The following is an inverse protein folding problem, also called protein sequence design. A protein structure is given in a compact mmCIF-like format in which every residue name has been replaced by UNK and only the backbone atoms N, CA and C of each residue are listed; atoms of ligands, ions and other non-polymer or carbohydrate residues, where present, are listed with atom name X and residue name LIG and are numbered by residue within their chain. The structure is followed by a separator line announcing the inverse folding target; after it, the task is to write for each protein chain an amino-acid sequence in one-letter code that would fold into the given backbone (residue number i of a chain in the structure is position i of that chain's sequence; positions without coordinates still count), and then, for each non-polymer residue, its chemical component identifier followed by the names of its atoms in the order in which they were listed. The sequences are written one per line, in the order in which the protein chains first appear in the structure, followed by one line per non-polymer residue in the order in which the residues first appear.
data_IF_517290308504
#
_entry.id   IF_517290308504
#
_cell.length_a   1.000
_cell.length_b   1.000
_cell.length_c   1.000
_cell.angle_alpha   90.00
_cell.angle_beta   90.00
_cell.angle_gamma   90.00
#
_symmetry.space_group_name_H-M   'P 1'
#
loop_
_entity.id
_entity.type
_entity.pdbx_description
1 polymer ?
#
# COMPACT_ATOMS: atom_id res chain seq x y z
N UNK A 1 -17.51 -10.27 -21.31
CA UNK A 1 -18.28 -8.81 -19.67
C UNK A 1 -18.50 -7.98 -20.14
N UNK A 2 -20.34 -7.74 -19.74
CA UNK A 2 -20.55 -5.96 -19.83
C UNK A 2 -20.52 -5.16 -18.50
N UNK A 3 -20.88 -4.02 -18.83
CA UNK A 3 -20.35 -3.12 -17.49
C UNK A 3 -20.90 -3.24 -16.19
N UNK A 4 -22.05 -4.22 -16.58
CA UNK A 4 -22.87 -4.47 -15.07
C UNK A 4 -22.05 -5.40 -14.08
N UNK A 5 -21.92 -6.87 -15.30
CA UNK A 5 -21.15 -7.79 -15.17
C UNK A 5 -19.43 -7.73 -14.32
N UNK A 6 -18.84 -6.62 -14.95
CA UNK A 6 -17.53 -6.13 -14.36
C UNK A 6 -17.69 -5.50 -12.95
N UNK A 7 -18.83 -4.65 -12.98
CA UNK A 7 -18.67 -3.82 -11.46
C UNK A 7 -18.64 -5.10 -10.42
N UNK A 8 -20.20 -6.03 -10.82
CA UNK A 8 -20.73 -7.03 -9.74
C UNK A 8 -19.12 -7.93 -9.51
N UNK A 9 -17.99 -8.53 -9.95
CA UNK A 9 -17.17 -8.82 -10.21
C UNK A 9 -16.15 -8.36 -9.29
N UNK A 10 -15.75 -6.69 -9.56
CA UNK A 10 -14.80 -5.71 -9.09
C UNK A 10 -15.32 -5.78 -7.40
N UNK A 11 -16.97 -5.63 -7.13
CA UNK A 11 -17.38 -6.00 -6.01
C UNK A 11 -17.45 -6.82 -5.32
N UNK A 12 -17.05 -8.12 -5.74
CA UNK A 12 -16.89 -9.77 -5.25
C UNK A 12 -15.38 -9.47 -4.88
N UNK A 13 -14.17 -9.16 -5.76
CA UNK A 13 -13.11 -9.09 -5.40
C UNK A 13 -12.58 -7.96 -4.10
N UNK A 14 -12.86 -7.32 -4.35
CA UNK A 14 -13.21 -6.21 -3.24
C UNK A 14 -13.56 -6.69 -1.63
N UNK A 15 -14.48 -7.37 -1.90
CA UNK A 15 -14.82 -8.13 -0.67
C UNK A 15 -13.57 -9.21 -0.09
N UNK A 16 -12.67 -9.64 -1.02
CA UNK A 16 -11.68 -10.26 -1.02
C UNK A 16 -10.73 -9.69 -0.21
N UNK A 17 -10.47 -8.32 -0.14
CA UNK A 17 -9.46 -7.50 0.26
C UNK A 17 -8.28 -7.01 -0.83
N UNK A 18 -8.80 -7.63 -2.13
CA UNK A 18 -7.47 -7.18 -2.94
C UNK A 18 -7.16 -5.71 -3.31
N UNK A 19 -6.38 -5.49 -3.58
CA UNK A 19 -5.87 -3.69 -4.27
C UNK A 19 -6.90 -4.10 -5.22
N UNK A 20 -7.14 -2.31 -5.80
CA UNK A 20 -6.96 -2.13 -7.23
C UNK A 20 -6.49 -2.80 -8.59
N UNK A 21 -4.54 -2.60 -8.15
CA UNK A 21 -3.99 -3.26 -9.21
C UNK A 21 -4.25 -5.19 -9.21
N UNK A 22 -4.00 -5.54 -8.07
CA UNK A 22 -4.70 -7.37 -8.35
C UNK A 22 -5.62 -7.40 -8.98
N UNK A 23 -6.97 -6.72 -8.34
CA UNK A 23 -8.57 -6.84 -9.25
C UNK A 23 -8.40 -6.78 -10.26
N UNK A 24 -7.82 -5.64 -10.84
CA UNK A 24 -7.26 -4.80 -12.68
C UNK A 24 -6.63 -6.34 -13.29
N UNK A 25 -5.63 -6.80 -12.89
CA UNK A 25 -4.85 -8.07 -13.21
C UNK A 25 -6.04 -9.27 -13.57
N UNK A 26 -6.24 -9.47 -12.28
CA UNK A 26 -7.26 -10.63 -12.35
C UNK A 26 -8.35 -10.52 -13.38
N UNK A 27 -9.09 -9.35 -13.53
CA UNK A 27 -9.99 -9.13 -14.35
C UNK A 27 -9.80 -8.82 -15.86
N UNK A 28 -8.67 -8.91 -16.15
CA UNK A 28 -7.80 -8.33 -17.58
C UNK A 28 -8.15 -6.64 -17.83
N UNK A 29 -8.57 -5.90 -17.09
CA UNK A 29 -9.23 -4.15 -16.81
C UNK A 29 -8.18 -3.47 -16.30
N UNK A 30 -8.04 -2.24 -16.82
CA UNK A 30 -6.86 -1.31 -16.32
C UNK A 30 -7.44 -0.58 -14.62
N UNK A 31 -6.84 -0.42 -13.85
CA UNK A 31 -6.46 0.17 -12.33
C UNK A 31 -7.94 0.94 -12.59
N UNK A 32 -7.79 2.14 -13.33
CA UNK A 32 -9.08 3.38 -13.68
C UNK A 32 -10.01 2.72 -13.71
N UNK A 33 -10.26 1.60 -14.56
CA UNK A 33 -11.83 0.53 -14.50
C UNK A 33 -12.30 0.53 -13.03
N UNK A 34 -11.57 -0.47 -12.26
CA UNK A 34 -11.54 -0.87 -10.91
C UNK A 34 -11.79 0.64 -10.00
N UNK A 35 -11.08 1.57 -9.87
CA UNK A 35 -10.95 3.14 -8.95
C UNK A 35 -12.58 3.53 -10.07
N UNK A 36 -13.28 3.74 -11.12
CA UNK A 36 -14.12 4.54 -11.61
C UNK A 36 -15.13 3.87 -11.12
N UNK A 37 -15.64 2.28 -11.18
CA UNK A 37 -16.71 1.34 -10.39
C UNK A 37 -16.36 1.28 -8.98
N UNK A 38 -15.58 1.65 -8.16
CA UNK A 38 -15.68 1.75 -6.79
C UNK A 38 -15.99 3.34 -6.79
N UNK A 39 -16.06 4.31 -7.39
CA UNK A 39 -16.58 5.40 -7.00
C UNK A 39 -17.33 5.16 -7.41
N UNK A 40 -18.31 5.21 -8.16
CA UNK A 40 -19.53 4.94 -8.46
C UNK A 40 -20.54 4.16 -7.86
N UNK A 41 -20.02 2.97 -6.81
CA UNK A 41 -20.00 2.43 -5.85
C UNK A 41 -20.70 3.29 -4.64
N UNK A 42 -19.62 4.12 -4.08
CA UNK A 42 -19.50 5.26 -3.47
C UNK A 42 -20.27 5.98 -3.42
N UNK A 43 -20.90 6.44 -4.37
CA UNK A 43 -22.04 7.43 -5.18
C UNK A 43 -23.15 6.67 -4.51
N UNK A 44 -23.67 5.77 -4.82
CA UNK A 44 -24.40 5.03 -4.74
C UNK A 44 -24.92 4.64 -3.20
N UNK A 45 -24.21 5.03 -2.28
CA UNK A 45 -24.15 5.16 -0.62
C UNK A 45 -23.25 3.90 -0.12
N UNK A 46 -22.64 2.95 -1.09
CA UNK A 46 -21.57 2.09 -0.24
C UNK A 46 -20.51 2.37 0.32
N UNK A 47 -20.62 2.31 1.84
CA UNK A 47 -19.48 2.71 2.38
C UNK A 47 -18.43 1.74 2.21
N UNK A 48 -17.92 0.90 1.68
CA UNK A 48 -17.00 -0.20 1.47
C UNK A 48 -15.82 0.25 1.52
N UNK A 49 -14.03 0.44 1.56
CA UNK A 49 -13.01 1.01 1.80
C UNK A 49 -12.15 -0.23 1.75
N UNK A 50 -11.51 -0.14 0.99
CA UNK A 50 -10.05 -1.11 0.75
C UNK A 50 -9.47 -0.90 1.94
N UNK A 51 -8.73 -1.64 2.76
CA UNK A 51 -7.84 -1.68 3.79
C UNK A 51 -6.41 -1.66 3.13
N UNK A 52 -5.46 -1.62 3.23
CA UNK A 52 -4.44 -2.07 3.28
C UNK A 52 -3.78 -3.32 3.93
N UNK A 53 -3.01 -4.49 3.03
CA UNK A 53 -3.01 -5.00 4.08
C UNK A 53 -1.99 -5.19 5.26
N UNK A 54 -1.78 -6.05 6.43
CA UNK A 54 -1.00 -5.35 7.42
C UNK A 54 0.72 -5.52 6.45
N UNK A 55 1.55 -5.08 7.21
CA UNK A 55 3.15 -5.09 6.88
C UNK A 55 3.40 -6.46 7.09
N UNK A 56 3.92 -6.88 6.74
CA UNK A 56 5.08 -8.23 7.15
C UNK A 56 6.12 -7.72 8.04
N UNK A 57 5.84 -8.36 9.03
CA UNK A 57 7.08 -7.70 10.39
C UNK A 57 8.09 -7.85 10.10
N UNK A 58 8.46 -9.30 9.78
CA UNK A 58 10.19 -9.88 8.94
C UNK A 58 10.61 -9.03 8.72
N UNK A 59 9.85 -8.55 7.22
CA UNK A 59 10.29 -7.54 6.04
C UNK A 59 10.16 -6.75 6.07
N UNK A 60 9.77 -5.90 7.35
CA UNK A 60 9.89 -4.56 8.50
C UNK A 60 11.22 -4.47 9.24
N UNK A 61 11.48 -5.68 10.10
CA UNK A 61 12.37 -5.50 11.05
C UNK A 61 13.97 -6.13 10.23
N UNK A 62 14.04 -6.94 9.21
CA UNK A 62 15.08 -6.49 8.14
C UNK A 62 15.41 -5.66 7.23
N UNK A 63 14.46 -4.83 7.50
CA UNK A 63 14.91 -3.65 6.63
C UNK A 63 15.26 -2.40 7.60
N UNK A 64 14.65 -2.53 8.90
CA UNK A 64 14.79 -1.56 9.41
C UNK A 64 16.21 -1.92 10.23
N UNK A 65 17.09 -3.22 10.70
CA UNK A 65 18.20 -4.10 10.39
C UNK A 65 19.66 -3.37 9.49
N UNK A 66 18.51 -3.10 8.22
CA UNK A 66 19.89 -2.89 7.37
C UNK A 66 19.72 -3.67 6.33
N UNK A 67 18.92 -4.95 6.43
CA UNK A 67 18.91 -5.94 5.45
C UNK A 67 17.53 -5.86 4.64
N UNK A 68 17.27 -5.26 3.57
CA UNK A 68 15.49 -4.84 2.90
C UNK A 68 16.18 -5.70 2.05
N UNK A 69 14.25 -6.52 1.87
CA UNK A 69 13.92 -7.60 1.24
C UNK A 69 14.22 -6.47 -0.23
N UNK A 70 14.31 -7.40 -1.30
CA UNK A 70 14.20 -6.48 -2.98
C UNK A 70 12.91 -5.86 -3.08
N UNK A 71 11.23 -6.18 -2.70
CA UNK A 71 10.16 -6.29 -3.06
C UNK A 71 9.36 -5.90 -1.58
N UNK A 72 10.32 -5.12 -0.96
CA UNK A 72 9.62 -4.01 -0.04
C UNK A 72 8.99 -2.98 -0.05
N UNK A 73 7.25 -3.52 0.15
CA UNK A 73 6.02 -2.55 -0.27
C UNK A 73 6.76 -1.26 0.24
N UNK A 74 5.83 -0.48 0.02
CA UNK A 74 5.79 1.09 0.47
C UNK A 74 5.03 1.05 2.11
N UNK A 75 4.25 0.29 1.97
CA UNK A 75 3.76 0.26 3.74
C UNK A 75 4.74 -0.42 4.92
N UNK A 76 5.43 -1.30 4.64
CA UNK A 76 6.78 -2.15 5.08
C UNK A 76 7.91 -1.13 4.87
N UNK A 77 8.41 -0.66 3.98
CA UNK A 77 8.83 0.64 3.90
C UNK A 77 8.60 1.90 5.09
N UNK A 78 7.60 2.46 5.09
CA UNK A 78 7.00 3.01 6.13
C UNK A 78 7.04 2.69 7.37
N UNK A 79 6.63 1.52 7.73
CA UNK A 79 6.75 0.60 8.95
C UNK A 79 7.71 0.60 9.23
N UNK A 80 9.04 0.28 8.39
CA UNK A 80 10.65 -0.07 8.79
C UNK A 80 11.40 1.31 9.15
N UNK A 81 10.60 2.68 8.46
CA UNK A 81 11.70 4.03 8.97
C UNK A 81 10.96 4.43 10.13
N UNK A 82 9.66 4.07 10.46
CA UNK A 82 9.03 4.18 11.83
C UNK A 82 9.89 3.76 12.89
N UNK A 83 10.09 2.39 12.77
CA UNK A 83 10.71 1.46 13.42
C UNK A 83 12.25 2.32 13.96
N UNK A 84 13.09 2.59 12.83
CA UNK A 84 14.38 3.28 12.75
C UNK A 84 14.28 4.73 13.73
N UNK A 85 12.72 5.03 13.57
CA UNK A 85 12.73 6.71 14.18
C UNK A 85 12.61 6.26 15.76
N UNK A 86 12.32 5.22 16.23
CA UNK A 86 12.31 4.74 17.60
C UNK A 86 13.25 4.51 17.83
N UNK A 87 14.48 4.24 17.03
CA UNK A 87 15.95 4.07 17.65
C UNK A 87 16.96 5.53 17.67
N UNK A 88 15.96 6.70 17.56
CA UNK A 88 16.71 7.73 17.20
C UNK A 88 17.48 8.24 16.07
N UNK A 89 17.77 7.12 14.92
CA UNK A 89 18.25 7.28 13.58
C UNK A 89 18.22 8.06 13.22
N UNK A 90 19.21 8.54 12.75
CA UNK A 90 18.79 10.00 11.85
C UNK A 90 18.82 9.57 10.27
N UNK A 91 18.25 10.69 9.36
CA UNK A 91 17.70 10.31 7.89
C UNK A 91 18.54 9.66 7.27
N UNK A 92 19.90 10.06 7.33
CA UNK A 92 20.53 9.25 6.10
C UNK A 92 20.73 7.90 6.78
N UNK A 93 21.17 7.73 8.10
CA UNK A 93 21.36 6.34 8.36
C UNK A 93 19.93 5.24 7.81
N UNK A 94 18.85 5.42 8.50
CA UNK A 94 17.37 5.23 8.11
C UNK A 94 17.41 4.68 6.39
N UNK A 95 17.99 5.84 5.70
CA UNK A 95 17.72 5.39 4.45
C UNK A 95 18.66 4.72 3.81
N UNK A 96 19.65 4.51 4.58
CA UNK A 96 20.59 3.54 3.75
C UNK A 96 20.16 2.22 4.77
N UNK A 97 19.49 2.12 5.94
CA UNK A 97 19.51 0.53 6.38
C UNK A 97 18.57 0.16 5.59
N UNK A 98 17.03 1.09 5.12
CA UNK A 98 15.58 0.63 4.37
C UNK A 98 15.73 0.79 3.17
N UNK A 99 17.16 1.04 2.72
CA UNK A 99 17.57 0.99 0.88
C UNK A 99 16.92 1.91 0.32
N UNK A 100 16.15 2.74 0.42
CA UNK A 100 15.60 3.93 -0.04
C UNK A 100 16.52 5.72 0.27
N UNK A 101 15.74 6.64 -0.18
CA UNK A 101 16.48 7.55 -0.51
C UNK A 101 16.17 9.03 0.70
N UNK A 102 17.13 9.55 1.38
CA UNK A 102 16.80 10.19 1.95
C UNK A 102 15.74 11.06 1.98
N UNK A 103 14.74 11.80 1.21
CA UNK A 103 13.85 12.19 0.55
C UNK A 103 12.67 11.24 0.80
N UNK A 104 12.82 10.16 0.52
CA UNK A 104 11.21 9.13 0.70
C UNK A 104 11.64 9.09 2.45
N UNK A 105 12.28 9.32 3.48
CA UNK A 105 12.52 9.22 4.60
C UNK A 105 11.21 10.62 5.30
N UNK A 106 11.84 11.55 4.55
CA UNK A 106 11.19 12.77 4.98
C UNK A 106 10.02 13.12 4.41
N UNK A 107 9.59 12.05 3.42
CA UNK A 107 8.13 12.22 3.14
C UNK A 107 7.04 11.27 4.04
N UNK A 108 8.09 10.05 4.43
CA UNK A 108 7.06 9.18 5.36
C UNK A 108 6.69 10.00 6.46
N UNK A 109 7.67 10.39 6.85
CA UNK A 109 7.55 11.31 8.00
C UNK A 109 6.85 12.30 8.78
N UNK A 110 6.50 13.38 7.13
CA UNK A 110 5.44 13.84 7.16
C UNK A 110 4.08 14.00 6.98
N UNK A 111 4.05 12.43 6.81
CA UNK A 111 2.76 11.69 6.48
C UNK A 111 2.51 10.98 7.60
N UNK A 112 3.23 11.26 8.38
CA UNK A 112 2.92 10.53 10.01
C UNK A 112 2.32 11.79 10.81
N UNK A 113 3.02 13.05 10.89
CA UNK A 113 2.78 14.20 11.52
C UNK A 113 1.16 14.86 10.99
N UNK A 114 0.58 14.32 10.24
CA UNK A 114 -0.71 14.87 10.02
C UNK A 114 -2.23 13.99 9.47
#
# INVERSE_FOLDING_TARGET
MNAAELHAAIAELDEQGLSARAVAEQLGCSQRTVHRARSKRRAAGNDWTWAPPAPDEIAVERAAAGEPPADLTWIERRAAIAQCDQWGLPARVTAERVGCTRQTVYYARSRQAA
#
